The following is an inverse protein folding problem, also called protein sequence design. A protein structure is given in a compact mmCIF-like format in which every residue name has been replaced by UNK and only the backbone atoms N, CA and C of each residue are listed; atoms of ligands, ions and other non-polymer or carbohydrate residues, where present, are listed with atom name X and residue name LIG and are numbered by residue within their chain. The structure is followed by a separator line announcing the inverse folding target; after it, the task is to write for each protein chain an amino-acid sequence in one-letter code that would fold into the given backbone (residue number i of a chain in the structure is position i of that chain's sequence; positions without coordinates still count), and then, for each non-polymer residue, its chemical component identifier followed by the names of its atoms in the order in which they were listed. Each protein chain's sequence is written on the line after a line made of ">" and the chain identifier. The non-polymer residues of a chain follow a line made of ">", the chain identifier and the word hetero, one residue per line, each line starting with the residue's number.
data_IF_689569841978
#
_entry.id   IF_689569841978
#
_cell.length_a   1.000
_cell.length_b   1.000
_cell.length_c   1.000
_cell.angle_alpha   90.00
_cell.angle_beta   90.00
_cell.angle_gamma   90.00
#
_symmetry.space_group_name_H-M   'P 1'
#
loop_
_entity.id
_entity.type
_entity.pdbx_description
1 polymer ?
#
# COMPACT_ATOMS: atom_id res chain seq x y z
N UNK A 1 -7.65 17.74 7.11
CA UNK A 1 -8.69 16.36 6.22
C UNK A 1 -9.11 17.60 5.12
N UNK A 2 -10.24 18.36 5.26
CA UNK A 2 -10.69 19.16 4.45
C UNK A 2 -10.19 19.26 3.51
N UNK A 3 -8.51 20.18 3.77
CA UNK A 3 -7.48 21.15 2.67
C UNK A 3 -6.72 20.75 1.95
N UNK A 4 -6.10 19.29 2.27
CA UNK A 4 -5.92 18.03 1.33
C UNK A 4 -6.78 17.46 0.33
N UNK A 5 -7.92 17.18 0.51
CA UNK A 5 -9.14 17.43 -0.76
C UNK A 5 -9.11 18.14 -1.90
N UNK A 6 -9.79 19.59 -1.04
CA UNK A 6 -9.51 21.00 -1.80
C UNK A 6 -8.27 21.34 -2.02
N UNK A 7 -6.88 20.92 -1.80
CA UNK A 7 -5.52 20.82 -2.81
C UNK A 7 -5.65 19.83 -3.77
N UNK A 8 -6.21 18.81 -3.54
CA UNK A 8 -6.05 17.42 -5.25
C UNK A 8 -7.03 18.24 -5.86
N UNK A 9 -8.36 18.39 -5.24
CA UNK A 9 -9.34 18.59 -6.21
C UNK A 9 -8.92 20.49 -7.14
N UNK A 10 -8.04 21.11 -6.71
CA UNK A 10 -7.65 22.34 -7.04
C UNK A 10 -6.58 21.51 -8.32
N UNK A 11 -5.65 21.06 -8.12
CA UNK A 11 -4.70 20.18 -8.90
C UNK A 11 -5.25 19.59 -10.47
N UNK A 12 -6.39 18.98 -9.85
CA UNK A 12 -7.10 18.24 -11.06
C UNK A 12 -7.97 19.00 -11.83
N UNK A 13 -8.91 20.11 -11.06
CA UNK A 13 -9.59 20.86 -11.93
C UNK A 13 -8.78 21.61 -12.92
N UNK A 14 -7.46 22.01 -12.18
CA UNK A 14 -5.82 22.62 -13.45
C UNK A 14 -6.38 22.18 -14.70
N UNK A 15 -6.38 21.03 -14.71
CA UNK A 15 -5.86 19.65 -15.54
C UNK A 15 -7.06 19.88 -16.93
N UNK A 16 -8.17 20.44 -16.60
CA UNK A 16 -9.60 20.34 -17.18
C UNK A 16 -10.51 18.94 -17.05
N UNK A 17 -9.81 17.98 -16.15
CA UNK A 17 -10.45 16.76 -15.82
C UNK A 17 -11.47 16.47 -14.98
N UNK A 18 -12.85 15.86 -15.63
CA UNK A 18 -13.66 15.31 -14.47
C UNK A 18 -13.23 14.80 -13.43
N UNK A 19 -12.77 14.99 -12.15
CA UNK A 19 -12.43 14.49 -11.44
C UNK A 19 -13.32 14.27 -9.58
N UNK A 20 -13.61 13.35 -9.78
CA UNK A 20 -14.57 13.33 -7.85
C UNK A 20 -13.96 12.80 -6.89
N UNK A 21 -13.27 13.16 -6.35
CA UNK A 21 -12.85 12.95 -4.56
C UNK A 21 -13.77 13.09 -3.70
N UNK A 22 -13.54 12.01 -3.26
CA UNK A 22 -14.28 11.23 -2.12
C UNK A 22 -13.82 11.07 -0.86
N UNK A 23 -14.33 11.09 0.50
CA UNK A 23 -13.45 10.41 1.50
C UNK A 23 -14.90 9.39 1.80
N UNK A 24 -14.06 8.01 1.42
CA UNK A 24 -15.12 7.08 1.39
C UNK A 24 -14.56 5.46 2.01
N UNK A 25 -15.27 4.87 2.87
CA UNK A 25 -14.90 3.42 3.14
C UNK A 25 -15.12 2.44 1.61
N UNK A 26 -13.73 2.12 1.87
CA UNK A 26 -13.54 0.75 0.31
C UNK A 26 -15.41 -0.26 0.11
N UNK A 27 -15.28 -0.48 1.85
CA UNK A 27 -16.66 -1.42 1.51
C UNK A 27 -17.87 -1.04 1.17
N UNK A 28 -17.97 0.57 1.42
CA UNK A 28 -19.54 0.85 0.76
C UNK A 28 -19.11 1.37 -0.72
N UNK A 29 -18.66 1.31 -1.19
CA UNK A 29 -18.57 1.50 -2.78
C UNK A 29 -19.57 0.30 -3.48
N UNK A 30 -20.18 0.57 -4.32
CA UNK A 30 -21.62 -0.13 -5.03
C UNK A 30 -22.29 0.28 -6.24
N UNK A 31 -20.64 1.15 -7.42
CA UNK A 31 -21.16 1.02 -8.60
C UNK A 31 -20.10 -0.11 -9.56
N UNK A 32 -20.58 0.29 -10.45
CA UNK A 32 -19.14 -0.54 -11.22
C UNK A 32 -18.57 0.26 -12.78
N UNK A 33 -17.55 -0.03 -12.54
CA UNK A 33 -16.33 0.69 -13.03
C UNK A 33 -15.29 -0.58 -13.96
N UNK A 34 -15.12 -0.19 -14.97
CA UNK A 34 -14.13 -0.74 -16.19
C UNK A 34 -13.18 -1.10 -15.85
N UNK A 35 -12.54 0.18 -14.67
CA UNK A 35 -11.15 -0.38 -14.03
C UNK A 35 -10.89 0.30 -13.16
N UNK A 36 -10.00 0.10 -12.27
CA UNK A 36 -9.82 0.11 -10.65
C UNK A 36 -8.27 0.01 -10.56
N UNK A 37 -8.34 0.86 -9.73
CA UNK A 37 -6.35 1.04 -9.15
C UNK A 37 -6.53 1.02 -7.68
N UNK A 38 -5.97 0.89 -6.99
CA UNK A 38 -5.96 0.33 -5.29
C UNK A 38 -4.59 0.35 -5.47
N UNK A 39 -3.77 1.47 -4.35
CA UNK A 39 -1.97 1.86 -4.31
C UNK A 39 -1.77 1.71 -3.16
N UNK A 40 -1.16 0.68 -2.76
CA UNK A 40 -0.59 0.95 -0.83
C UNK A 40 -1.69 0.74 -0.16
N UNK A 41 -3.17 0.64 -0.51
CA UNK A 41 -4.26 0.32 0.53
C UNK A 41 -4.55 -0.93 1.30
N UNK A 42 -4.02 -2.06 0.99
CA UNK A 42 -4.10 -3.50 1.04
C UNK A 42 -3.43 -3.80 2.19
N UNK A 43 -2.21 -2.80 2.82
CA UNK A 43 -1.68 -3.52 3.75
C UNK A 43 -2.39 -2.82 5.24
N UNK A 44 -3.68 -1.78 4.98
CA UNK A 44 -4.25 -0.87 6.04
C UNK A 44 -5.26 -1.75 6.12
N UNK A 45 -5.90 -2.89 5.79
CA UNK A 45 -7.03 -3.29 5.35
C UNK A 45 -6.85 -4.52 6.72
N UNK A 46 -6.09 -5.57 7.10
CA UNK A 46 -5.23 -6.07 7.68
C UNK A 46 -5.46 -7.45 7.42
N UNK A 47 -5.72 -8.70 7.96
CA UNK A 47 -5.19 -9.90 8.00
C UNK A 47 -6.96 -10.11 7.42
N UNK A 48 -7.68 -10.22 8.22
CA UNK A 48 -8.96 -11.02 8.54
C UNK A 48 -10.05 -9.73 7.68
N UNK A 49 -9.43 -9.12 6.82
CA UNK A 49 -10.66 -8.08 5.95
C UNK A 49 -9.63 -8.74 4.44
N UNK A 50 -8.44 -9.00 3.54
CA UNK A 50 -8.24 -9.98 2.61
C UNK A 50 -8.99 -10.40 1.85
N UNK A 51 -10.25 -11.06 2.32
CA UNK A 51 -11.14 -11.86 1.16
C UNK A 51 -12.35 -10.86 0.89
N UNK A 52 -12.56 -9.69 2.26
CA UNK A 52 -13.77 -8.60 1.69
C UNK A 52 -12.93 -7.85 0.94
N UNK A 53 -11.73 -7.69 0.99
CA UNK A 53 -10.62 -6.55 0.18
C UNK A 53 -11.12 -7.10 -1.58
N UNK A 54 -10.58 -8.41 -1.81
CA UNK A 54 -10.41 -8.74 -3.34
C UNK A 54 -12.15 -9.43 -3.31
N UNK A 55 -13.05 -9.15 -2.86
CA UNK A 55 -14.62 -9.18 -2.87
C UNK A 55 -15.46 -8.11 -3.26
N UNK A 56 -14.83 -6.96 -2.62
CA UNK A 56 -15.13 -5.79 -3.21
C UNK A 56 -14.58 -5.52 -4.23
N UNK A 57 -13.28 -5.46 -4.48
CA UNK A 57 -13.10 -5.19 -6.31
C UNK A 57 -13.28 -5.86 -7.51
N UNK A 58 -14.35 -7.08 -6.95
CA UNK A 58 -14.99 -7.82 -7.69
C UNK A 58 -16.23 -7.64 -8.36
N UNK A 59 -16.91 -7.13 -6.98
CA UNK A 59 -18.48 -6.86 -6.74
C UNK A 59 -18.22 -5.16 -7.45
N UNK A 60 -16.87 -4.49 -7.45
CA UNK A 60 -17.04 -3.34 -7.96
C UNK A 60 -16.78 -2.76 -9.82
N UNK A 61 -16.34 -4.59 -10.05
CA UNK A 61 -15.52 -4.72 -11.41
C UNK A 61 -16.76 -5.07 -12.17
N UNK A 62 -17.13 -4.16 -13.50
CA UNK A 62 -17.84 -4.85 -14.81
C UNK A 62 -17.17 -5.70 -15.16
N UNK A 63 -17.79 -6.81 -16.46
CA UNK A 63 -17.79 -7.53 -16.62
C UNK A 63 -16.64 -7.21 -17.91
N UNK A 64 -15.48 -7.92 -17.79
CA UNK A 64 -14.26 -7.85 -18.52
C UNK A 64 -13.36 -6.81 -17.98
N UNK A 65 -13.77 -5.87 -17.16
CA UNK A 65 -13.27 -4.87 -15.95
C UNK A 65 -11.52 -5.32 -15.52
N UNK A 66 -10.45 -4.26 -15.34
CA UNK A 66 -9.60 -4.53 -14.95
C UNK A 66 -9.28 -3.83 -13.54
N UNK A 67 -8.41 -4.15 -12.60
CA UNK A 67 -7.80 -3.89 -11.68
C UNK A 67 -6.35 -3.53 -11.42
N UNK A 68 -5.56 -2.66 -11.66
CA UNK A 68 -4.50 -2.63 -11.32
C UNK A 68 -4.15 -2.30 -9.68
N UNK A 69 -3.11 -3.10 -8.99
CA UNK A 69 -3.00 -3.29 -8.13
C UNK A 69 -1.58 -3.06 -7.52
N UNK A 70 -1.05 -2.01 -6.59
CA UNK A 70 0.13 -1.28 -6.13
C UNK A 70 0.15 -2.34 -4.04
N UNK A 71 0.93 -3.15 -4.33
CA UNK A 71 1.03 -3.90 -2.64
C UNK A 71 2.51 -3.93 -2.40
N UNK A 72 3.06 -3.86 -1.47
CA UNK A 72 3.66 -4.06 -0.34
C UNK A 72 3.60 -5.91 -0.08
N UNK A 73 4.38 -7.09 -0.19
CA UNK A 73 4.05 -8.17 -0.13
C UNK A 73 5.38 -8.82 0.72
N UNK A 74 5.20 -9.78 1.61
CA UNK A 74 6.61 -10.74 2.18
C UNK A 74 6.50 -11.77 1.97
N UNK A 75 8.02 -12.19 2.02
CA UNK A 75 8.09 -13.09 0.93
C UNK A 75 7.01 -14.64 1.47
N UNK A 76 7.60 -15.75 0.73
CA UNK A 76 6.23 -16.40 1.04
C UNK A 76 7.14 -17.64 2.30
N UNK A 77 8.51 -17.78 2.46
CA UNK A 77 9.01 -18.09 3.31
C UNK A 77 8.89 -17.26 4.72
N UNK A 78 8.69 -16.27 4.66
CA UNK A 78 8.87 -16.04 5.62
C UNK A 78 7.08 -15.45 6.96
N UNK A 79 6.24 -15.72 5.52
CA UNK A 79 4.75 -15.24 6.10
C UNK A 79 4.14 -16.16 7.00
N UNK A 80 4.41 -17.21 7.11
CA UNK A 80 4.06 -18.09 8.88
C UNK A 80 4.42 -17.39 9.95
N UNK A 81 5.81 -17.11 9.75
CA UNK A 81 6.26 -16.36 11.05
C UNK A 81 5.78 -14.99 11.40
N UNK A 82 5.70 -14.11 9.92
CA UNK A 82 5.26 -12.81 10.53
C UNK A 82 3.72 -12.72 11.05
N UNK A 83 2.51 -13.95 10.20
CA UNK A 83 1.35 -13.34 10.63
C UNK A 83 1.10 -13.73 12.08
N UNK A 84 1.99 -14.36 12.51
CA UNK A 84 1.90 -14.92 14.50
C UNK A 84 2.66 -14.17 14.86
N UNK A 85 3.31 -12.75 14.89
CA UNK A 85 4.29 -11.94 15.51
C UNK A 85 4.08 -10.73 15.07
N UNK A 86 3.46 -9.79 16.17
CA UNK A 86 3.44 -8.46 15.67
C UNK A 86 5.42 -7.92 15.41
N UNK A 87 5.49 -7.26 14.36
CA UNK A 87 7.11 -6.64 14.83
C UNK A 87 7.31 -5.07 14.52
N UNK A 88 8.11 -4.21 14.26
CA UNK A 88 8.31 -3.12 15.19
C UNK A 88 7.33 -2.39 14.34
N UNK A 89 7.10 -2.75 12.50
CA UNK A 89 6.32 -1.77 12.14
C UNK A 89 5.09 -1.66 12.68
N UNK A 90 4.35 -2.83 12.53
CA UNK A 90 2.95 -2.95 12.94
C UNK A 90 2.86 -2.68 14.33
N UNK A 91 4.02 -2.86 15.37
CA UNK A 91 4.18 -1.86 16.66
C UNK A 91 3.88 -0.62 17.04
N UNK A 92 4.68 0.24 15.93
CA UNK A 92 5.13 1.50 15.82
C UNK A 92 4.85 2.45 15.44
N UNK A 93 4.69 2.05 13.67
CA UNK A 93 4.71 3.15 12.76
C UNK A 93 3.28 2.65 12.12
N UNK A 94 2.68 1.62 11.84
CA UNK A 94 1.65 1.20 11.58
C UNK A 94 0.35 0.28 12.13
N UNK A 95 0.17 0.87 13.26
CA UNK A 95 -0.42 -0.36 14.11
C UNK A 95 -2.14 -0.84 13.36
N UNK A 96 -2.02 -2.75 13.22
CA UNK A 96 -2.69 -3.33 12.24
C UNK A 96 -2.27 -3.04 10.75
N UNK A 97 -1.52 -2.69 10.77
CA UNK A 97 -0.75 -2.86 9.36
C UNK A 97 -0.42 -4.54 9.12
N UNK A 98 -0.50 -5.31 7.61
CA UNK A 98 -0.31 -6.52 7.32
C UNK A 98 -0.17 -6.63 6.28
N UNK A 99 1.12 -7.46 5.64
CA UNK A 99 1.89 -7.71 4.67
C UNK A 99 0.85 -9.09 3.83
N UNK A 100 0.39 -9.28 3.11
CA UNK A 100 -0.22 -10.49 2.32
C UNK A 100 1.20 -11.11 1.60
N UNK A 101 1.55 -12.23 1.46
CA UNK A 101 2.08 -12.59 0.74
C UNK A 101 1.42 -12.99 -0.93
N UNK A 102 2.70 -13.29 -1.63
CA UNK A 102 1.61 -13.94 -3.54
C UNK A 102 0.91 -14.83 -3.66
N UNK A 103 0.97 -16.01 -2.44
CA UNK A 103 -0.20 -17.38 -2.29
C UNK A 103 -0.90 -16.66 -1.95
N UNK A 104 -1.33 -16.16 -0.62
CA UNK A 104 -2.28 -15.65 -0.25
C UNK A 104 -2.91 -15.01 -1.43
N UNK A 105 -2.44 -14.05 -1.64
CA UNK A 105 -2.82 -12.93 -2.78
C UNK A 105 -3.51 -13.84 -4.07
N UNK A 106 -3.00 -14.77 -4.62
CA UNK A 106 -3.49 -15.57 -5.72
C UNK A 106 -4.63 -16.40 -5.49
N UNK A 107 -4.44 -17.10 -3.89
CA UNK A 107 -5.75 -18.33 -3.55
C UNK A 107 -6.98 -16.94 -3.27
N UNK A 108 -7.16 -15.83 -2.98
CA UNK A 108 -7.94 -15.29 -2.77
C UNK A 108 -8.73 -14.67 -3.81
N UNK A 109 -7.66 -13.85 -4.98
CA UNK A 109 -8.27 -13.63 -5.99
C UNK A 109 -8.66 -14.83 -7.02
N UNK A 110 -8.64 -15.96 -6.92
CA UNK A 110 -9.11 -17.03 -7.66
C UNK A 110 -10.97 -17.34 -6.76
N UNK A 111 -10.76 -17.45 -5.43
CA UNK A 111 -11.30 -17.51 -4.53
C UNK A 111 -12.42 -16.47 -4.91
N UNK A 112 -12.38 -15.36 -5.39
CA UNK A 112 -13.22 -14.05 -5.87
C UNK A 112 -13.74 -14.08 -6.99
N UNK A 113 -13.24 -15.22 -8.09
CA UNK A 113 -13.77 -15.57 -9.42
C UNK A 113 -13.01 -14.35 -10.70
N UNK A 114 -11.86 -13.79 -9.73
CA UNK A 114 -10.72 -13.01 -10.99
C UNK A 114 -9.57 -13.47 -11.05
N UNK A 115 -8.96 -13.06 -11.60
CA UNK A 115 -7.39 -13.73 -12.36
C UNK A 115 -6.39 -12.88 -12.52
N UNK A 116 -5.39 -13.15 -12.04
CA UNK A 116 -3.86 -12.54 -12.28
C UNK A 116 -3.31 -12.48 -13.56
N UNK A 117 -3.05 -11.52 -14.00
CA UNK A 117 -2.57 -11.13 -15.56
C UNK A 117 -0.93 -11.32 -15.43
N UNK A 118 -0.42 -10.13 -14.61
CA UNK A 118 1.27 -10.23 -14.14
C UNK A 118 1.42 -9.95 -12.94
N UNK A 119 2.48 -10.05 -12.53
CA UNK A 119 3.21 -9.47 -11.59
C UNK A 119 4.84 -9.06 -11.62
N UNK A 120 4.70 -7.21 -11.76
CA UNK A 120 6.22 -6.72 -11.86
C UNK A 120 6.82 -6.53 -10.44
N UNK A 121 8.14 -6.69 -9.99
CA UNK A 121 8.68 -5.84 -9.08
C UNK A 121 9.43 -5.20 -8.69
N UNK A 122 9.20 -4.25 -7.88
CA UNK A 122 9.73 -2.76 -8.02
C UNK A 122 10.48 -2.72 -6.09
N UNK A 123 11.13 -4.20 -5.59
CA UNK A 123 11.76 -3.92 -4.54
C UNK A 123 13.21 -3.18 -4.28
N UNK A 124 13.99 -3.50 -5.80
CA UNK A 124 14.93 -2.48 -5.52
C UNK A 124 15.24 -1.18 -5.65
N UNK A 125 14.31 -0.52 -6.45
CA UNK A 125 13.88 0.86 -6.48
C UNK A 125 13.23 1.29 -5.61
N UNK A 126 12.32 0.63 -4.76
CA UNK A 126 11.75 1.06 -3.23
C UNK A 126 12.75 1.19 -2.36
N UNK A 127 13.73 0.54 -1.93
CA UNK A 127 14.82 0.14 -1.77
C UNK A 127 15.71 1.67 -1.61
N UNK A 128 15.95 2.25 -3.00
CA UNK A 128 16.61 3.42 -3.44
C UNK A 128 15.99 4.59 -3.25
N UNK A 129 14.42 4.42 -3.07
CA UNK A 129 13.54 5.60 -2.73
C UNK A 129 14.00 5.87 -1.40
N UNK A 130 13.63 4.72 -0.59
CA UNK A 130 13.84 5.11 1.13
C UNK A 130 15.34 5.67 1.71
N UNK A 131 15.95 4.62 0.61
CA UNK A 131 17.34 5.36 1.39
C UNK A 131 17.72 7.09 0.65
N UNK A 132 17.07 7.49 -0.30
CA UNK A 132 16.83 8.74 -0.62
C UNK A 132 15.86 9.82 0.36
N UNK A 133 15.04 9.05 0.77
CA UNK A 133 13.85 9.79 1.99
C UNK A 133 14.72 9.29 3.44
N UNK A 134 15.43 8.88 3.28
CA UNK A 134 16.09 9.10 4.52
C UNK A 134 17.20 10.19 4.31
N UNK A 135 18.08 10.09 3.78
CA UNK A 135 18.86 11.37 3.21
C UNK A 135 18.71 12.51 3.08
N UNK A 136 17.15 12.67 2.85
CA UNK A 136 16.56 14.08 3.00
C UNK A 136 15.76 14.45 4.38
N UNK A 137 15.43 13.36 5.22
CA UNK A 137 14.95 13.19 6.52
C UNK A 137 16.00 14.45 7.43
N UNK A 138 17.47 13.52 7.45
CA UNK A 138 18.63 13.95 7.71
C UNK A 138 19.33 14.93 7.64
N UNK A 139 18.82 15.64 6.36
CA UNK A 139 19.60 16.83 5.97
C UNK A 139 18.58 17.70 6.40
N UNK A 140 16.81 17.44 6.57
CA UNK A 140 15.99 18.75 7.03
C UNK A 140 15.94 18.48 8.08
N UNK A 141 16.52 17.83 9.44
CA UNK A 141 16.02 17.49 10.34
C UNK A 141 16.04 18.91 11.43
N UNK A 142 16.87 20.03 11.17
CA UNK A 142 16.76 20.69 11.96
C UNK A 142 15.31 21.76 11.58
N UNK A 143 14.72 21.71 10.99
CA UNK A 143 13.00 22.28 10.28
C UNK A 143 11.94 21.35 10.80
N UNK A 144 12.15 20.11 10.96
CA UNK A 144 11.52 19.35 11.39
C UNK A 144 11.71 19.14 13.16
N UNK A 145 12.44 19.47 14.12
CA UNK A 145 12.76 20.04 15.16
C UNK A 145 12.28 20.87 15.09
N UNK A 146 12.23 22.08 14.33
CA UNK A 146 11.35 22.95 14.98
C UNK A 146 10.03 22.83 14.56
N UNK A 147 9.72 21.56 14.53
CA UNK A 147 7.89 22.15 14.26
C UNK A 147 7.53 20.95 15.59
N UNK A 148 8.45 20.73 16.67
CA UNK A 148 8.03 19.78 17.79
C UNK A 148 8.56 18.69 18.21
N UNK A 149 9.32 18.15 16.84
CA UNK A 149 9.79 16.40 17.05
C UNK A 149 11.21 16.28 17.60
N UNK A 150 11.17 15.60 18.66
CA UNK A 150 12.22 15.20 19.44
C UNK A 150 13.42 14.39 19.02
N UNK A 151 14.17 14.14 19.49
CA UNK A 151 15.22 13.26 19.09
C UNK A 151 14.83 11.52 19.26
N UNK A 152 13.60 11.17 20.18
CA UNK A 152 13.30 9.89 19.84
C UNK A 152 12.12 9.81 18.70
N UNK A 153 11.24 10.38 18.07
CA UNK A 153 11.51 10.44 16.89
C UNK A 153 12.16 10.22 15.57
N UNK A 154 13.25 11.17 15.82
CA UNK A 154 14.44 11.29 14.55
C UNK A 154 14.64 9.69 14.91
N UNK A 155 15.23 9.02 15.95
CA UNK A 155 16.24 7.67 15.80
C UNK A 155 14.64 7.12 15.38
N UNK A 156 13.79 7.00 16.00
CA UNK A 156 12.31 5.76 15.45
C UNK A 156 12.03 5.64 13.98
N UNK A 157 11.93 7.21 13.49
CA UNK A 157 12.47 7.21 11.85
C UNK A 157 13.39 6.72 11.06
N UNK A 158 14.44 7.04 12.03
CA UNK A 158 15.75 6.49 10.78
C UNK A 158 15.77 5.04 11.06
N UNK A 159 15.66 4.61 11.87
CA UNK A 159 15.42 3.02 12.01
C UNK A 159 14.24 2.49 11.02
N UNK A 160 13.23 3.19 11.25
CA UNK A 160 11.43 2.50 10.19
C UNK A 160 12.14 2.70 8.58
N UNK A 161 12.74 3.81 8.37
CA UNK A 161 13.75 3.91 6.98
C UNK A 161 14.53 2.74 6.53
N UNK A 162 15.44 2.94 7.39
CA UNK A 162 17.07 1.86 7.21
C UNK A 162 15.85 0.45 7.20
N UNK A 163 15.28 -0.31 8.22
CA UNK A 163 14.65 -1.23 8.31
C UNK A 163 13.56 -1.49 7.12
N UNK A 164 12.45 -0.81 6.66
CA UNK A 164 12.32 -0.78 5.07
C UNK A 164 13.66 -1.35 4.06
N UNK A 165 14.00 -0.31 4.03
CA UNK A 165 15.36 -0.57 3.31
C UNK A 165 16.08 -1.89 2.98
N UNK A 166 16.24 -2.47 3.94
CA UNK A 166 17.15 -3.48 4.58
C UNK A 166 15.82 -4.57 3.58
N UNK A 167 14.60 -4.76 4.41
CA UNK A 167 13.82 -5.49 4.13
C UNK A 167 13.58 -5.94 2.08
N UNK A 168 13.67 -4.56 1.64
CA UNK A 168 13.57 -4.73 0.64
C UNK A 168 14.88 -5.47 -0.14
N UNK A 169 15.85 -4.68 0.17
CA UNK A 169 17.32 -4.93 -0.67
C UNK A 169 17.60 -6.55 -0.30
N UNK A 170 17.26 -7.08 1.26
CA UNK A 170 16.83 -8.67 1.04
C UNK A 170 16.10 -9.67 0.63
N UNK A 171 14.72 -8.77 0.00
CA UNK A 171 13.95 -9.36 -0.81
C UNK A 171 13.16 -10.26 0.46
N UNK A 172 12.89 -9.88 1.55
CA UNK A 172 12.14 -9.83 2.52
C UNK A 172 10.83 -9.81 2.02
N UNK A 173 10.53 -8.39 1.95
CA UNK A 173 9.43 -7.76 1.24
C UNK A 173 9.90 -7.42 -0.01
N UNK A 174 8.61 -7.70 -0.98
CA UNK A 174 8.65 -6.65 -2.06
C UNK A 174 7.69 -5.75 -2.38
N UNK A 175 7.99 -4.51 -3.41
CA UNK A 175 6.85 -3.71 -3.91
C UNK A 175 6.43 -4.13 -5.21
N UNK A 176 5.14 -4.82 -4.97
CA UNK A 176 4.75 -5.35 -6.44
C UNK A 176 3.40 -4.88 -6.72
N UNK A 177 3.58 -4.80 -8.65
CA UNK A 177 2.43 -4.38 -8.87
C UNK A 177 1.89 -5.38 -9.99
N UNK A 178 0.37 -5.26 -9.95
CA UNK A 178 0.16 -7.20 -10.56
C UNK A 178 -1.33 -6.26 -10.90
N UNK A 179 -1.84 -7.03 -12.05
CA UNK A 179 -3.32 -6.61 -12.78
C UNK A 179 -4.47 -7.50 -12.49
N UNK A 180 -5.47 -7.53 -12.58
CA UNK A 180 -6.85 -8.51 -11.72
C UNK A 180 -7.93 -8.18 -13.10
N UNK A 181 -7.86 -9.63 -13.40
CA UNK A 181 -9.52 -9.34 -14.67
C UNK A 181 -10.58 -9.96 -13.84
N UNK A 182 -11.77 -9.14 -14.24
CA UNK A 182 -13.14 -9.53 -14.03
C UNK A 182 -13.32 -10.85 -15.37
N UNK A 183 -13.11 -12.01 -14.61
CA UNK A 183 -14.12 -12.70 -16.06
C UNK A 183 -15.80 -12.53 -16.31
#
# INVERSE_FOLDING_TARGET
>A
MNDLLKTLTKIFLRKKKKVNIEIKDYRDLNSKYNSIASIEMIEAVGQNYLESYFKTIKDNLSDGGKAAIQAITIDDSLYDRYRNKEDFIQKYIFPGGFLPNKNTINKLVSKNGLSVNSYISYADHYADTLAIWRNEFNKKWSLIKEQGFDLTFKRMWEFYLSYCEAGFKSKNIDLIQFSLQNK
#
